data_IF_184950071808
#
_entry.id   IF_184950071808
#
_cell.length_a   1.000
_cell.length_b   1.000
_cell.length_c   1.000
_cell.angle_alpha   90.00
_cell.angle_beta   90.00
_cell.angle_gamma   90.00
#
_symmetry.space_group_name_H-M   'P 1'
#
loop_
_entity.id
_entity.type
_entity.pdbx_description
1 polymer ?
#
# COMPACT_ATOMS: atom_id res chain seq x y z
N UNK A 1 1.59 12.29 1.74
CA UNK A 1 1.43 12.19 3.60
C UNK A 1 0.71 13.60 3.91
N UNK A 2 -0.17 13.94 4.79
CA UNK A 2 -0.58 15.57 4.97
C UNK A 2 0.40 15.79 6.38
N UNK A 3 0.20 17.38 6.92
CA UNK A 3 0.66 17.76 7.63
C UNK A 3 -0.20 16.73 8.89
N UNK A 4 0.41 16.22 9.93
CA UNK A 4 0.06 15.69 11.17
C UNK A 4 -0.51 16.66 12.22
N UNK A 5 -1.45 16.78 12.72
CA UNK A 5 -1.80 17.94 13.68
C UNK A 5 -1.00 17.49 15.46
N UNK A 6 -1.07 18.42 16.37
CA UNK A 6 -0.80 17.41 17.78
C UNK A 6 0.48 16.80 18.47
N UNK A 7 1.47 16.19 17.07
CA UNK A 7 1.74 14.74 17.34
C UNK A 7 1.40 13.78 17.65
N UNK A 8 -0.36 13.94 16.90
CA UNK A 8 -0.74 12.69 16.78
C UNK A 8 0.10 11.26 16.28
N UNK A 9 -0.28 10.07 16.96
CA UNK A 9 0.40 8.90 16.19
C UNK A 9 -0.81 8.52 14.88
N UNK A 10 0.13 8.19 13.47
CA UNK A 10 -0.06 7.80 12.60
C UNK A 10 0.76 6.67 12.22
N UNK A 11 0.58 5.45 10.92
CA UNK A 11 1.18 4.79 10.62
C UNK A 11 0.46 4.48 9.02
N UNK A 12 1.38 4.73 8.04
CA UNK A 12 1.10 4.01 6.87
C UNK A 12 2.19 2.58 6.67
N UNK A 13 1.72 1.93 7.13
CA UNK A 13 2.22 0.01 6.86
C UNK A 13 2.09 -0.08 5.74
N UNK A 14 3.09 -0.55 4.93
CA UNK A 14 3.32 -0.99 3.65
C UNK A 14 3.95 -2.42 3.44
N UNK A 15 3.45 -3.64 3.04
CA UNK A 15 3.96 -4.98 2.98
C UNK A 15 3.85 -5.41 1.67
N UNK A 16 5.28 -6.41 1.82
CA UNK A 16 5.12 -7.18 0.48
C UNK A 16 3.64 -8.12 -0.38
N UNK A 17 4.04 -8.81 -1.06
CA UNK A 17 2.67 -9.51 -1.14
C UNK A 17 2.91 -10.83 -0.54
N UNK A 18 3.64 -11.12 0.41
CA UNK A 18 3.46 -12.26 1.57
C UNK A 18 3.40 -11.59 2.68
N UNK A 19 2.80 -10.98 3.16
CA UNK A 19 2.96 -9.53 4.39
C UNK A 19 3.59 -9.82 5.19
N UNK A 20 4.77 -9.18 4.46
CA UNK A 20 6.01 -8.71 5.38
C UNK A 20 6.12 -7.15 5.25
N UNK A 21 6.30 -6.58 5.93
CA UNK A 21 6.05 -5.34 6.02
C UNK A 21 7.80 -4.83 6.14
N UNK A 22 8.03 -4.36 4.89
CA UNK A 22 9.20 -3.73 4.18
C UNK A 22 9.36 -2.23 4.36
N UNK A 23 8.16 -1.02 4.95
CA UNK A 23 8.66 -0.02 5.20
C UNK A 23 6.90 0.11 6.27
N UNK A 24 7.68 1.71 6.86
CA UNK A 24 6.03 1.89 8.00
C UNK A 24 6.32 2.97 8.36
N UNK A 25 6.06 4.19 7.67
CA UNK A 25 5.95 5.49 7.38
C UNK A 25 4.78 6.51 8.51
N UNK A 26 5.30 6.90 9.37
CA UNK A 26 4.82 6.89 10.13
C UNK A 26 5.37 8.46 11.23
N UNK A 27 4.68 8.66 12.09
CA UNK A 27 5.09 9.64 13.70
C UNK A 27 6.71 8.74 14.14
N UNK A 28 6.65 7.94 13.95
CA UNK A 28 7.92 7.12 14.85
C UNK A 28 9.07 7.39 13.42
N UNK A 29 8.72 7.17 12.15
CA UNK A 29 10.19 6.73 11.45
C UNK A 29 10.48 8.24 10.35
N UNK A 30 8.85 8.86 10.24
CA UNK A 30 9.16 9.87 9.09
C UNK A 30 8.68 11.24 10.15
N UNK A 31 8.29 11.54 10.96
CA UNK A 31 7.58 12.23 12.31
C UNK A 31 6.68 12.69 11.45
N UNK A 32 5.51 14.15 12.01
CA UNK A 32 4.34 14.25 11.57
C UNK A 32 4.41 15.47 10.45
N UNK A 33 5.45 15.67 9.84
CA UNK A 33 6.07 16.99 8.75
C UNK A 33 5.20 16.09 7.24
N UNK A 34 4.24 16.78 6.38
CA UNK A 34 3.89 16.95 5.38
C UNK A 34 5.08 15.74 4.30
N UNK A 35 4.82 14.72 3.28
CA UNK A 35 5.82 14.35 2.49
C UNK A 35 5.26 13.28 1.83
N UNK A 36 5.93 13.46 0.59
CA UNK A 36 5.77 12.34 -0.58
C UNK A 36 6.19 11.50 -1.18
N UNK A 37 6.15 10.38 -1.24
CA UNK A 37 7.00 8.70 -1.02
C UNK A 37 6.64 8.23 -2.53
N UNK A 38 7.50 7.79 -3.21
CA UNK A 38 7.03 6.99 -4.32
C UNK A 38 7.16 5.06 -3.78
N UNK A 39 5.98 4.34 -4.05
CA UNK A 39 6.29 2.95 -4.05
C UNK A 39 6.42 2.53 -5.60
N UNK A 40 7.81 1.67 -5.72
CA UNK A 40 8.23 1.49 -6.64
C UNK A 40 8.12 -0.25 -6.26
N UNK A 41 8.41 -0.84 -7.50
CA UNK A 41 8.79 -2.41 -7.73
C UNK A 41 10.07 -2.56 -6.99
N UNK A 42 10.38 -3.80 -7.55
CA UNK A 42 12.19 -4.74 -7.12
C UNK A 42 12.78 -4.04 -8.32
N UNK A 43 11.99 -4.12 -9.48
CA UNK A 43 12.50 -4.05 -11.23
C UNK A 43 13.09 -2.28 -10.90
N UNK A 44 12.13 -1.70 -10.40
CA UNK A 44 11.97 -0.37 -11.45
C UNK A 44 13.60 0.28 -11.37
N UNK A 45 13.82 1.03 -12.57
CA UNK A 45 15.29 1.73 -12.83
C UNK A 45 15.21 3.15 -13.07
N UNK A 46 13.72 3.33 -13.01
CA UNK A 46 13.36 5.46 -13.55
C UNK A 46 13.96 6.21 -12.52
N UNK A 47 14.18 7.20 -13.21
CA UNK A 47 14.33 8.52 -12.27
C UNK A 47 13.17 9.11 -11.50
N UNK A 48 13.31 9.14 -9.97
CA UNK A 48 12.11 9.43 -9.40
C UNK A 48 12.55 11.37 -9.53
N UNK A 49 10.72 12.23 -9.66
CA UNK A 49 10.66 13.57 -9.44
C UNK A 49 11.35 14.00 -8.08
N UNK A 50 11.79 15.42 -8.62
CA UNK A 50 12.38 15.94 -7.29
C UNK A 50 11.21 15.93 -6.12
N UNK A 51 11.47 16.01 -4.28
CA UNK A 51 10.80 15.69 -3.69
C UNK A 51 9.98 14.54 -3.14
N UNK A 52 10.24 13.92 -4.15
CA UNK A 52 9.82 11.91 -3.51
C UNK A 52 11.05 11.76 -2.55
N UNK A 53 10.63 10.51 -1.80
CA UNK A 53 11.53 9.49 -1.46
C UNK A 53 11.07 8.29 -2.27
N UNK A 54 11.91 7.49 -2.11
CA UNK A 54 11.71 5.91 -2.74
C UNK A 54 11.49 5.31 -1.68
N UNK A 55 10.32 4.07 -1.51
CA UNK A 55 9.94 2.97 -0.87
C UNK A 55 10.01 2.02 -1.69
N UNK A 56 11.00 1.39 -2.13
CA UNK A 56 11.01 -0.14 -3.06
C UNK A 56 10.53 -1.43 -2.00
N UNK A 57 9.13 -2.22 -3.21
CA UNK A 57 9.09 -3.31 -2.49
C UNK A 57 9.74 -4.54 -2.84
N UNK A 58 10.43 -5.16 -2.34
CA UNK A 58 10.69 -6.63 -2.89
C UNK A 58 10.17 -7.29 -3.54
N UNK A 59 8.80 -7.50 -4.03
CA UNK A 59 7.34 -7.63 -4.64
C UNK A 59 6.85 -6.75 -5.69
N UNK A 60 6.03 -7.00 -6.89
CA UNK A 60 5.42 -6.31 -7.81
C UNK A 60 4.39 -5.73 -6.78
N UNK A 61 3.23 -6.90 -6.11
CA UNK A 61 2.55 -5.95 -5.35
C UNK A 61 2.43 -5.92 -3.88
N UNK A 62 2.27 -4.71 -3.43
CA UNK A 62 2.13 -4.13 -2.22
C UNK A 62 1.19 -3.53 -2.13
N UNK A 63 0.80 -3.89 -0.81
CA UNK A 63 -0.52 -3.24 0.00
C UNK A 63 -0.10 -2.46 1.38
N UNK A 64 -1.00 -1.71 1.76
CA UNK A 64 -0.79 -0.29 2.29
C UNK A 64 -2.28 -0.28 3.47
N UNK A 65 -1.91 -0.08 4.84
CA UNK A 65 -3.00 0.04 5.61
C UNK A 65 -2.68 1.30 6.10
N UNK A 66 -3.46 2.63 5.88
CA UNK A 66 -3.27 3.56 6.90
C UNK A 66 -4.04 3.35 8.45
N UNK A 67 -3.34 3.79 9.57
CA UNK A 67 -3.86 4.03 10.14
C UNK A 67 -4.08 5.26 11.03
N UNK A 68 -4.88 6.41 11.38
CA UNK A 68 -4.82 7.45 12.38
C UNK A 68 -5.16 7.05 13.75
N UNK A 69 -4.51 7.38 14.73
CA UNK A 69 -5.01 7.09 15.93
C UNK A 69 -6.24 8.12 16.09
N UNK A 70 -7.47 7.90 16.94
CA UNK A 70 -8.49 8.32 17.83
C UNK A 70 -8.41 8.19 19.33
N UNK A 71 -8.22 9.12 19.67
CA UNK A 71 -8.30 9.00 21.31
C UNK A 71 -9.46 8.65 22.00
N UNK A 72 -10.27 8.66 21.13
CA UNK A 72 -11.83 8.73 21.88
C UNK A 72 -13.27 9.17 21.31
N UNK A 73 -14.01 9.17 21.42
CA UNK A 73 -15.44 9.05 20.39
C UNK A 73 -15.15 10.51 20.29
N UNK A 74 -14.95 11.82 20.68
CA UNK A 74 -14.67 13.18 21.23
C UNK A 74 -13.90 13.60 19.72
N UNK A 75 -12.71 12.68 19.00
CA UNK A 75 -11.78 12.65 18.61
C UNK A 75 -11.46 12.06 16.91
N UNK A 76 -12.87 11.44 16.80
CA UNK A 76 -12.89 10.49 15.34
C UNK A 76 -13.26 11.45 14.35
N UNK A 77 -13.80 12.25 14.79
CA UNK A 77 -14.27 13.29 13.29
C UNK A 77 -12.86 14.23 12.90
N UNK A 78 -11.90 14.06 13.79
CA UNK A 78 -10.55 14.74 13.50
C UNK A 78 -9.81 13.62 12.49
N UNK A 79 -9.72 12.59 13.65
CA UNK A 79 -9.48 11.59 12.87
C UNK A 79 -9.50 10.95 11.63
N UNK A 80 -10.20 11.18 11.75
CA UNK A 80 -11.48 10.98 10.19
C UNK A 80 -10.70 11.95 8.99
N UNK A 81 -11.09 13.31 9.40
CA UNK A 81 -10.90 14.57 8.42
C UNK A 81 -9.25 14.35 8.31
N UNK A 82 -8.37 14.19 9.11
CA UNK A 82 -6.74 13.93 8.69
C UNK A 82 -6.97 12.34 7.83
N UNK A 83 -7.44 11.30 8.02
CA UNK A 83 -7.38 10.13 7.24
C UNK A 83 -7.70 10.04 5.65
N UNK A 84 -8.73 11.37 5.65
CA UNK A 84 -9.27 11.96 4.34
C UNK A 84 -8.09 12.52 3.31
N UNK A 85 -7.21 13.34 4.30
CA UNK A 85 -6.20 13.77 3.22
C UNK A 85 -5.15 13.09 2.80
N UNK A 86 -4.87 12.13 3.12
CA UNK A 86 -3.80 10.90 2.73
C UNK A 86 -4.57 10.95 1.08
N UNK A 87 -3.21 10.99 0.37
CA UNK A 87 -3.90 10.67 -1.23
C UNK A 87 -3.07 9.68 -1.84
N UNK A 88 -3.07 8.94 -2.63
CA UNK A 88 -2.48 7.78 -3.52
C UNK A 88 -2.63 7.85 -5.09
N UNK A 89 -1.59 8.50 -5.50
CA UNK A 89 -1.29 8.46 -7.26
C UNK A 89 -0.30 7.85 -8.07
N UNK A 90 -0.46 7.57 -8.97
CA UNK A 90 0.55 6.86 -9.83
C UNK A 90 1.50 8.03 -9.85
N UNK A 91 2.85 7.52 -10.12
CA UNK A 91 3.84 8.24 -10.18
C UNK A 91 3.95 9.20 -11.35
N UNK A 92 3.15 8.71 -12.65
CA UNK A 92 2.82 9.90 -13.87
C UNK A 92 1.97 10.79 -13.33
N UNK A 93 1.28 11.10 -12.22
CA UNK A 93 0.02 11.95 -11.85
C UNK A 93 -1.20 11.71 -12.54
N UNK A 94 -1.71 10.76 -13.00
CA UNK A 94 -3.02 10.01 -13.26
C UNK A 94 -4.20 9.63 -11.61
N UNK A 95 -4.80 9.88 -12.24
CA UNK A 95 -5.95 9.09 -10.87
C UNK A 95 -5.47 7.44 -11.08
N UNK A 96 -5.19 7.04 -9.83
CA UNK A 96 -5.03 5.88 -9.65
C UNK A 96 -5.44 4.83 -10.09
N UNK A 97 -4.35 4.15 -11.29
CA UNK A 97 -4.99 2.71 -12.23
C UNK A 97 -5.80 1.59 -11.08
N UNK A 98 -7.13 1.69 -11.33
CA UNK A 98 -7.67 0.61 -10.88
C UNK A 98 -7.72 -0.58 -11.42
N UNK A 99 -6.42 -1.18 -11.74
CA UNK A 99 -6.18 -2.38 -12.22
C UNK A 99 -7.14 -3.43 -11.42
N UNK A 100 -8.58 -3.60 -12.86
CA UNK A 100 -9.44 -5.08 -12.36
C UNK A 100 -8.87 -5.97 -12.14
N UNK A 101 -8.65 -6.86 -10.54
CA UNK A 101 -7.97 -7.96 -10.09
C UNK A 101 -7.64 -8.94 -11.01
N UNK A 102 -6.56 -9.52 -11.35
CA UNK A 102 -6.06 -10.17 -12.82
C UNK A 102 -6.55 -11.14 -12.47
N UNK A 103 -6.84 -11.68 -11.78
CA UNK A 103 -8.05 -13.29 -11.20
C UNK A 103 -9.11 -12.94 -11.03
N UNK A 104 -10.30 -12.61 -12.70
CA UNK A 104 -11.68 -13.29 -12.09
C UNK A 104 -12.25 -13.62 -11.40
N UNK A 105 -11.51 -15.10 -10.89
CA UNK A 105 -12.55 -15.80 -9.73
C UNK A 105 -12.12 -15.42 -8.40
N UNK A 106 -11.35 -14.83 -8.01
CA UNK A 106 -10.98 -13.89 -6.56
C UNK A 106 -11.94 -13.11 -6.65
N UNK A 107 -12.43 -12.49 -8.04
CA UNK A 107 -13.66 -10.96 -7.53
C UNK A 107 -14.65 -11.57 -7.51
N UNK A 108 -15.38 -12.99 -8.06
CA UNK A 108 -16.60 -13.26 -8.19
C UNK A 108 -16.59 -14.53 -6.67
N UNK A 109 -15.60 -14.99 -6.31
CA UNK A 109 -15.59 -16.33 -5.15
C UNK A 109 -15.10 -16.03 -4.31
N UNK A 110 -15.50 -16.12 -3.05
CA UNK A 110 -14.54 -16.36 -1.95
C UNK A 110 -13.59 -17.13 -1.48
N UNK A 111 -12.36 -16.78 -0.83
CA UNK A 111 -11.43 -18.12 -1.30
C UNK A 111 -12.08 -19.40 -0.26
N UNK A 112 -12.84 -19.27 0.52
CA UNK A 112 -13.31 -20.40 1.20
C UNK A 112 -14.06 -21.64 -0.04
N UNK A 113 -14.70 -20.68 -0.72
CA UNK A 113 -15.97 -21.22 -1.93
C UNK A 113 -15.13 -21.51 -2.99
N UNK A 114 -13.60 -21.94 -2.82
CA UNK A 114 -12.69 -22.38 -4.21
C UNK A 114 -12.94 -23.87 -3.73
N UNK A 115 -13.13 -24.40 -4.97
CA UNK A 115 -11.57 -26.21 -5.14
C UNK A 115 -11.17 -25.76 -5.16
N UNK A 116 -10.47 -27.08 -4.59
CA UNK A 116 -9.33 -27.00 -4.33
C UNK A 116 -8.12 -27.00 -5.61
N UNK A 117 -8.64 -27.47 -6.95
CA UNK A 117 -7.87 -26.67 -7.98
C UNK A 117 -7.84 -25.50 -8.10
N UNK A 118 -8.97 -25.02 -7.91
CA UNK A 118 -8.94 -23.57 -8.66
C UNK A 118 -7.89 -22.34 -7.17
N UNK A 119 -8.14 -22.60 -5.93
CA UNK A 119 -7.42 -22.21 -5.06
C UNK A 119 -5.63 -22.48 -5.53
N UNK A 120 -5.15 -23.89 -6.10
CA UNK A 120 -3.90 -24.14 -5.90
C UNK A 120 -3.50 -23.79 -7.64
N UNK A 121 -4.38 -22.97 -8.19
CA UNK A 121 -4.33 -22.22 -9.58
C UNK A 121 -4.01 -20.86 -9.66
N UNK A 122 -5.05 -20.03 -8.78
CA UNK A 122 -4.53 -18.91 -7.97
C UNK A 122 -3.75 -18.83 -7.72
N UNK A 123 -3.28 -19.28 -6.46
CA UNK A 123 -2.24 -19.56 -5.89
C UNK A 123 -1.15 -19.45 -6.92
N UNK A 124 -0.83 -20.21 -7.55
CA UNK A 124 0.27 -20.24 -8.61
C UNK A 124 0.40 -19.46 -9.42
N UNK A 125 -0.83 -18.98 -10.01
CA UNK A 125 -0.52 -17.48 -10.74
C UNK A 125 -0.50 -16.35 -10.47
N UNK A 126 -0.83 -16.40 -8.78
CA UNK A 126 -0.03 -15.42 -8.39
C UNK A 126 1.86 -15.50 -7.77
N UNK A 127 1.91 -16.60 -7.28
CA UNK A 127 3.12 -16.67 -6.93
C UNK A 127 4.14 -16.56 -8.18
N UNK A 128 3.77 -16.76 -9.79
CA UNK A 128 4.80 -16.63 -10.64
C UNK A 128 4.62 -14.85 -10.70
N UNK A 129 3.39 -14.09 -10.53
CA UNK A 129 3.65 -12.56 -10.62
C UNK A 129 4.45 -12.07 -10.33
N UNK A 130 4.75 -12.63 -8.85
CA UNK A 130 5.72 -11.79 -7.59
C UNK A 130 7.03 -12.72 -7.84
N UNK A 131 7.28 -13.63 -8.58
CA UNK A 131 8.62 -14.09 -8.58
C UNK A 131 9.55 -14.04 -9.97
N UNK A 132 8.58 -13.77 -10.92
CA UNK A 132 9.36 -13.44 -12.80
C UNK A 132 10.48 -12.01 -12.42
N UNK A 133 10.77 -11.46 -11.55
CA UNK A 133 11.42 -10.55 -11.19
C UNK A 133 12.69 -10.47 -10.89
N UNK A 134 13.12 -11.95 -10.54
CA UNK A 134 14.36 -12.09 -9.16
C UNK A 134 15.30 -12.72 -10.18
N UNK A 135 15.37 -12.72 -11.83
CA UNK A 135 16.51 -13.05 -12.32
C UNK A 135 17.40 -12.12 -12.85
#
# INVERSE_FOLDING_TARGET
>A
MPLIPNDRYYVMQIMDAYSSIFASLGRRTTGTKAGSFAIVGPDWDGVLPSGLREVRSPTNTAWLIGRVLAKGEDDEEEARRILKQFTLTSLDGTNPYVVKPANKLLLETKVEDLSAMDFFKAMTDLMISESYYRQ
#
